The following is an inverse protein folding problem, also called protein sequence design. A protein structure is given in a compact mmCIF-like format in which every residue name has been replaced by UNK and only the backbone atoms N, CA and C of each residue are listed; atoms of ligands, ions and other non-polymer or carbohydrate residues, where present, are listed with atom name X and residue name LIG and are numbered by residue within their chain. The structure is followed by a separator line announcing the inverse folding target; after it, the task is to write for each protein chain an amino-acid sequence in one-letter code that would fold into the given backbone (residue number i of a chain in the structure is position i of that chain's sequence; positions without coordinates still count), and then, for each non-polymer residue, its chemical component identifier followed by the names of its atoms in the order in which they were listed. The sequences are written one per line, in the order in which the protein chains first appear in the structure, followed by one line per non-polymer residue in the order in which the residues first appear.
data_IF_461163920460
#
_entry.id   IF_461163920460
#
_cell.length_a   1.000
_cell.length_b   1.000
_cell.length_c   1.000
_cell.angle_alpha   90.00
_cell.angle_beta   90.00
_cell.angle_gamma   90.00
#
_symmetry.space_group_name_H-M   'P 1'
#
loop_
_entity.id
_entity.type
_entity.pdbx_description
1 polymer ?
#
# COMPACT_ATOMS: atom_id res chain seq x y z
N UNK A 1 -19.30 2.97 -11.46
CA UNK A 1 -18.53 1.86 -11.45
C UNK A 1 -19.14 0.49 -10.73
N UNK A 2 -19.46 0.41 -9.57
CA UNK A 2 -19.71 -0.49 -8.58
C UNK A 2 -20.73 -1.07 -8.26
N UNK A 3 -22.29 0.03 -9.12
CA UNK A 3 -22.92 -0.49 -8.74
C UNK A 3 -23.78 -2.02 -9.58
N UNK A 4 -24.16 -2.67 -8.55
CA UNK A 4 -24.88 -4.27 -8.51
C UNK A 4 -23.32 -5.35 -8.63
N UNK A 5 -22.25 -4.90 -8.59
CA UNK A 5 -21.08 -5.58 -8.54
C UNK A 5 -20.64 -6.36 -7.14
N UNK A 6 -19.73 -7.46 -7.58
CA UNK A 6 -18.99 -8.32 -6.95
C UNK A 6 -17.85 -8.06 -6.71
N UNK A 7 -17.00 -7.47 -5.41
CA UNK A 7 -15.87 -6.86 -5.15
C UNK A 7 -15.51 -8.09 -4.25
N UNK A 8 -14.27 -8.24 -4.54
CA UNK A 8 -13.87 -9.67 -3.40
C UNK A 8 -12.10 -8.39 -3.21
N UNK A 9 -12.08 -8.73 -1.60
CA UNK A 9 -10.77 -8.08 -1.03
C UNK A 9 -10.26 -9.46 -0.54
N UNK A 10 -8.69 -9.92 -0.86
CA UNK A 10 -7.95 -10.57 -0.33
C UNK A 10 -7.09 -9.80 1.23
N UNK A 11 -6.98 -10.42 1.80
CA UNK A 11 -6.38 -10.14 3.18
C UNK A 11 -7.00 -9.12 3.55
N UNK A 12 -8.51 -8.82 3.52
CA UNK A 12 -9.33 -7.93 3.95
C UNK A 12 -10.09 -8.00 5.19
N UNK A 13 -9.15 -8.70 6.49
CA UNK A 13 -9.59 -8.58 7.88
C UNK A 13 -8.19 -7.84 7.96
N UNK A 14 -7.42 -7.60 7.52
CA UNK A 14 -6.28 -6.72 7.64
C UNK A 14 -6.82 -5.15 7.96
N UNK A 15 -5.63 -4.16 8.45
CA UNK A 15 -6.06 -2.92 8.84
C UNK A 15 -6.64 -2.08 7.52
N UNK A 16 -5.88 -2.31 6.32
CA UNK A 16 -6.28 -2.00 5.21
C UNK A 16 -7.30 -2.02 4.56
N UNK A 17 -7.31 -3.63 4.57
CA UNK A 17 -8.34 -4.61 4.05
C UNK A 17 -9.84 -3.65 4.52
N UNK A 18 -9.85 -3.99 5.53
CA UNK A 18 -11.40 -3.38 6.21
C UNK A 18 -11.25 -1.91 6.19
N UNK A 19 -10.85 -1.16 5.90
CA UNK A 19 -10.99 0.61 5.76
C UNK A 19 -11.33 0.61 4.02
N UNK A 20 -10.85 -0.42 3.50
CA UNK A 20 -11.67 -0.63 2.12
C UNK A 20 -13.06 -0.93 1.73
N UNK A 21 -13.31 -1.78 3.08
CA UNK A 21 -13.71 -2.31 2.92
C UNK A 21 -15.18 -1.52 3.99
N UNK A 22 -14.73 -0.85 4.40
CA UNK A 22 -15.72 -0.04 5.29
C UNK A 22 -16.33 1.10 3.94
N UNK A 23 -15.52 2.03 3.13
CA UNK A 23 -15.43 2.64 2.46
C UNK A 23 -16.34 2.20 1.06
N UNK A 24 -16.51 0.42 0.75
CA UNK A 24 -17.30 0.41 -0.31
C UNK A 24 -19.07 -0.26 0.23
N UNK A 25 -18.77 -0.38 1.70
CA UNK A 25 -20.12 -0.79 2.06
C UNK A 25 -21.01 0.31 1.98
N UNK A 26 -20.81 1.70 2.10
CA UNK A 26 -21.49 2.91 1.62
C UNK A 26 -21.87 2.96 0.40
N UNK A 27 -21.28 2.14 -0.84
CA UNK A 27 -21.76 2.30 -2.05
C UNK A 27 -22.96 1.28 -2.46
N UNK A 28 -23.52 1.17 -3.84
CA UNK A 28 -24.37 0.55 -4.35
C UNK A 28 -23.68 -1.17 -4.78
N UNK A 29 -22.44 -1.30 -4.21
CA UNK A 29 -22.13 -2.80 -4.09
C UNK A 29 -23.01 -3.89 -4.06
N UNK A 30 -23.14 -4.96 -4.59
CA UNK A 30 -23.99 -6.01 -4.44
C UNK A 30 -23.54 -6.73 -3.26
N UNK A 31 -22.55 -7.15 -3.59
CA UNK A 31 -21.36 -8.28 -2.40
C UNK A 31 -20.24 -8.11 -2.30
N UNK A 32 -19.73 -7.74 -1.19
CA UNK A 32 -18.37 -7.87 -1.10
C UNK A 32 -17.85 -9.00 -0.33
N UNK A 33 -16.55 -9.86 -0.64
CA UNK A 33 -16.16 -10.74 -0.47
C UNK A 33 -14.85 -10.56 0.10
N UNK A 34 -14.96 -10.89 1.75
CA UNK A 34 -13.28 -11.02 2.16
C UNK A 34 -12.60 -12.33 2.21
N UNK A 35 -11.88 -12.42 1.82
CA UNK A 35 -11.28 -13.55 1.47
C UNK A 35 -9.81 -13.57 2.66
N UNK A 36 -9.37 -14.46 3.37
CA UNK A 36 -8.13 -14.57 4.29
C UNK A 36 -8.40 -15.91 5.16
N UNK A 37 -7.39 -15.69 5.57
CA UNK A 37 -6.97 -17.19 6.27
C UNK A 37 -7.27 -17.15 8.17
N UNK A 38 -7.23 -16.33 8.46
CA UNK A 38 -7.86 -15.58 9.71
C UNK A 38 -8.86 -15.88 10.14
N UNK A 39 -10.11 -17.06 10.48
CA UNK A 39 -11.28 -17.24 10.91
C UNK A 39 -11.91 -16.53 12.13
N UNK A 40 -11.12 -16.46 12.93
CA UNK A 40 -11.22 -15.41 14.13
C UNK A 40 -11.25 -13.93 13.48
N UNK A 41 -10.80 -13.46 12.91
CA UNK A 41 -10.94 -11.92 12.20
C UNK A 41 -12.09 -11.63 11.64
N UNK A 42 -12.37 -12.81 10.99
CA UNK A 42 -13.43 -13.40 10.02
C UNK A 42 -14.88 -12.98 10.82
N UNK A 43 -14.90 -13.84 11.76
CA UNK A 43 -16.09 -13.84 12.69
C UNK A 43 -16.45 -12.47 13.04
N UNK A 44 -15.00 -12.15 13.95
CA UNK A 44 -15.65 -10.67 14.78
C UNK A 44 -15.74 -9.58 13.43
N UNK A 45 -15.43 -9.76 12.78
CA UNK A 45 -16.31 -8.82 11.29
C UNK A 45 -17.07 -9.18 10.71
N UNK A 46 -17.62 -10.12 11.03
CA UNK A 46 -19.07 -10.61 10.61
C UNK A 46 -19.99 -9.94 11.87
N UNK A 47 -19.57 -10.36 12.82
CA UNK A 47 -20.92 -9.65 13.82
C UNK A 47 -20.53 -8.26 14.05
N UNK A 48 -18.98 -7.65 14.14
CA UNK A 48 -19.41 -6.34 14.26
C UNK A 48 -20.04 -5.41 13.36
N UNK A 49 -19.60 -6.29 12.00
CA UNK A 49 -20.77 -5.33 10.64
C UNK A 49 -21.73 -5.33 10.53
N UNK A 50 -22.26 -6.61 10.42
CA UNK A 50 -23.65 -7.62 10.76
C UNK A 50 -24.28 -7.23 9.27
N UNK A 51 -23.70 -6.79 8.18
CA UNK A 51 -24.11 -6.29 6.36
C UNK A 51 -23.67 -7.65 5.49
N UNK A 52 -25.52 -7.46 5.19
CA UNK A 52 -26.02 -8.47 4.06
C UNK A 52 -25.13 -8.81 2.75
N UNK A 53 -24.13 -7.63 2.59
CA UNK A 53 -23.48 -7.15 1.19
C UNK A 53 -22.52 -8.41 1.99
N UNK A 54 -21.74 -8.58 2.76
CA UNK A 54 -20.58 -9.34 2.98
C UNK A 54 -20.73 -10.47 3.22
N UNK A 55 -19.66 -11.21 2.66
CA UNK A 55 -19.39 -12.85 2.52
C UNK A 55 -17.93 -13.18 2.49
N UNK A 56 -17.92 -14.04 3.46
CA UNK A 56 -17.15 -14.42 4.40
C UNK A 56 -16.09 -15.67 3.48
N UNK A 57 -14.78 -15.68 3.08
CA UNK A 57 -14.15 -16.72 2.68
C UNK A 57 -13.18 -17.18 3.12
N UNK A 58 -12.95 -18.14 3.89
CA UNK A 58 -11.32 -18.85 4.85
C UNK A 58 -10.84 -19.77 3.49
N UNK A 59 -9.41 -18.65 3.32
CA UNK A 59 -8.49 -19.37 1.82
C UNK A 59 -7.33 -18.66 2.06
N UNK A 60 -6.50 -19.36 1.41
CA UNK A 60 -4.85 -18.99 1.54
C UNK A 60 -4.30 -18.31 0.15
N UNK A 61 -4.03 -17.59 -0.35
CA UNK A 61 -3.92 -16.97 -1.72
C UNK A 61 -2.77 -17.61 -2.31
N UNK A 62 -2.08 -18.46 -1.71
CA UNK A 62 -0.99 -19.26 -1.87
C UNK A 62 -1.22 -21.06 -2.33
N UNK A 63 -2.41 -20.60 -2.44
CA UNK A 63 -3.87 -21.66 -2.84
C UNK A 63 -4.82 -21.66 -3.83
N UNK A 64 -3.64 -21.84 -5.22
CA UNK A 64 -4.41 -21.31 -6.69
C UNK A 64 -6.48 -21.82 -6.59
N UNK A 65 -6.46 -23.00 -6.00
CA UNK A 65 -7.87 -23.77 -6.26
C UNK A 65 -8.64 -22.72 -5.11
N UNK A 66 -8.71 -22.80 -4.33
CA UNK A 66 -9.04 -22.00 -2.96
C UNK A 66 -9.12 -20.41 -3.63
N UNK A 67 -8.35 -19.23 -4.48
CA UNK A 67 -8.53 -18.26 -4.88
C UNK A 67 -9.61 -18.37 -5.82
N UNK A 68 -9.36 -19.48 -6.86
CA UNK A 68 -9.87 -19.56 -7.92
C UNK A 68 -11.44 -19.77 -7.89
N UNK A 69 -11.72 -20.55 -7.03
CA UNK A 69 -13.32 -20.90 -6.59
C UNK A 69 -13.85 -19.28 -5.82
N UNK A 70 -13.34 -19.19 -4.94
CA UNK A 70 -13.35 -17.91 -4.10
C UNK A 70 -13.92 -16.90 -5.23
N UNK A 71 -13.29 -16.40 -6.34
CA UNK A 71 -13.81 -15.84 -7.47
C UNK A 71 -14.54 -15.82 -8.35
N UNK A 72 -15.24 -16.99 -8.46
CA UNK A 72 -16.83 -17.25 -9.37
C UNK A 72 -17.81 -16.14 -9.21
N UNK A 73 -17.81 -15.71 -10.15
CA UNK A 73 -18.82 -14.37 -10.43
C UNK A 73 -18.50 -13.34 -9.56
N UNK A 74 -17.46 -12.93 -9.51
CA UNK A 74 -16.77 -11.28 -8.73
C UNK A 74 -15.90 -10.95 -10.16
N UNK A 75 -16.39 -9.40 -10.15
CA UNK A 75 -16.54 -8.36 -10.86
C UNK A 75 -14.95 -7.52 -10.83
N UNK A 76 -14.58 -7.28 -9.05
CA UNK A 76 -13.52 -6.58 -9.17
C UNK A 76 -12.80 -7.28 -8.23
N UNK A 77 -11.42 -7.59 -8.19
CA UNK A 77 -10.29 -7.58 -7.04
C UNK A 77 -9.63 -6.35 -6.57
N UNK A 78 -9.52 -6.18 -5.20
CA UNK A 78 -8.71 -5.53 -4.37
C UNK A 78 -7.66 -6.62 -4.06
N UNK A 79 -6.10 -6.80 -4.30
CA UNK A 79 -5.38 -7.70 -3.54
C UNK A 79 -4.65 -7.27 -2.83
N UNK A 80 -4.85 -7.14 -1.29
CA UNK A 80 -4.16 -6.97 0.11
C UNK A 80 -3.86 -7.69 0.73
N UNK A 81 -3.46 -8.72 0.64
CA UNK A 81 -3.39 -9.84 1.57
C UNK A 81 -1.63 -10.15 0.93
N UNK A 82 -0.79 -9.72 1.81
CA UNK A 82 0.78 -9.69 1.97
C UNK A 82 1.32 -9.75 3.21
N UNK A 83 2.72 -10.26 3.62
CA UNK A 83 3.39 -10.35 4.64
C UNK A 83 3.90 -8.68 4.19
N UNK A 84 4.18 -7.95 5.59
CA UNK A 84 4.55 -6.49 5.56
C UNK A 84 5.82 -6.19 6.54
N UNK A 85 5.70 -6.74 7.70
CA UNK A 85 6.67 -6.65 8.73
C UNK A 85 8.13 -7.06 7.98
N UNK A 86 9.22 -5.98 8.04
CA UNK A 86 10.51 -6.02 7.43
C UNK A 86 11.19 -7.04 8.19
N UNK A 87 11.16 -7.30 9.55
CA UNK A 87 11.36 -8.46 10.37
C UNK A 87 11.55 -9.46 10.14
N UNK A 88 10.06 -9.89 9.73
CA UNK A 88 9.35 -11.11 9.60
C UNK A 88 9.45 -11.78 7.97
N UNK A 89 10.03 -10.71 7.10
CA UNK A 89 10.32 -10.81 5.91
C UNK A 89 11.71 -11.61 6.29
N UNK A 90 12.77 -11.11 6.66
CA UNK A 90 14.54 -11.25 6.56
C UNK A 90 14.27 -12.28 7.17
N UNK A 91 13.22 -12.56 8.00
CA UNK A 91 14.23 -14.36 8.63
C UNK A 91 13.15 -15.13 8.04
N UNK A 92 12.07 -14.78 7.25
CA UNK A 92 11.46 -15.72 6.32
C UNK A 92 11.41 -15.26 5.13
N UNK A 93 12.34 -15.32 4.30
CA UNK A 93 12.06 -14.31 3.01
C UNK A 93 11.05 -15.12 2.20
N UNK A 94 11.61 -16.95 1.89
CA UNK A 94 10.77 -17.71 1.26
C UNK A 94 9.15 -17.81 1.84
N UNK A 95 8.98 -17.21 2.63
CA UNK A 95 7.49 -16.78 3.15
C UNK A 95 7.32 -15.74 2.48
N UNK A 96 7.99 -14.85 2.41
CA UNK A 96 7.62 -13.67 1.31
C UNK A 96 7.16 -13.63 0.21
N UNK A 97 7.71 -14.50 -0.61
CA UNK A 97 8.03 -14.93 -2.08
C UNK A 97 7.07 -16.02 -1.97
N UNK A 98 6.54 -17.04 -1.33
CA UNK A 98 5.56 -17.53 -1.29
C UNK A 98 3.90 -16.53 -1.21
N UNK A 99 3.84 -15.98 -0.52
CA UNK A 99 2.76 -14.82 -0.21
C UNK A 99 2.60 -13.83 -0.87
N UNK A 100 3.79 -13.16 -0.92
CA UNK A 100 3.63 -11.79 -2.05
C UNK A 100 4.16 -11.79 -3.48
N UNK A 101 4.77 -12.77 -3.83
CA UNK A 101 5.22 -13.38 -5.43
C UNK A 101 4.01 -13.87 -5.76
N UNK A 102 3.87 -15.57 -5.26
CA UNK A 102 3.62 -16.25 -5.75
C UNK A 102 2.20 -16.43 -5.62
N UNK A 103 1.64 -15.66 -4.65
CA UNK A 103 0.10 -15.37 -3.65
C UNK A 103 -0.46 -14.84 -4.94
N UNK A 104 0.09 -13.37 -5.24
CA UNK A 104 0.05 -12.58 -5.97
C UNK A 104 -0.06 -12.70 -7.22
N UNK A 105 0.50 -14.04 -8.08
CA UNK A 105 0.47 -14.26 -8.97
C UNK A 105 -0.99 -15.69 -9.06
N UNK A 106 -0.58 -16.45 -8.16
CA UNK A 106 -2.71 -16.94 -8.36
C UNK A 106 -3.33 -16.17 -8.44
N UNK A 107 -3.61 -14.80 -7.70
CA UNK A 107 -4.60 -14.16 -7.57
C UNK A 107 -5.05 -13.39 -8.65
N UNK A 108 -3.94 -12.57 -9.85
CA UNK A 108 -4.20 -12.10 -11.33
C UNK A 108 -4.48 -13.53 -12.18
N UNK A 109 -3.60 -14.72 -12.03
CA UNK A 109 -4.01 -15.61 -12.56
C UNK A 109 -5.64 -16.14 -13.03
N UNK A 110 -5.78 -16.67 -11.83
CA UNK A 110 -7.38 -17.08 -11.12
C UNK A 110 -8.57 -15.55 -11.32
N UNK A 111 -7.95 -14.64 -11.40
CA UNK A 111 -8.98 -13.23 -11.98
C UNK A 111 -8.94 -13.29 -13.40
N UNK A 112 -7.98 -13.45 -14.12
CA UNK A 112 -7.94 -13.74 -15.39
C UNK A 112 -8.77 -14.77 -15.86
N UNK A 113 -8.52 -16.14 -15.66
CA UNK A 113 -9.45 -17.49 -15.75
C UNK A 113 -10.52 -17.26 -15.29
N UNK A 114 -11.39 -16.55 -14.60
CA UNK A 114 -12.51 -15.98 -14.33
C UNK A 114 -13.59 -14.87 -14.84
N UNK A 115 -12.54 -14.11 -15.82
CA UNK A 115 -13.11 -13.23 -16.52
C UNK A 115 -12.76 -11.79 -15.33
N UNK A 116 -12.76 -11.86 -14.17
CA UNK A 116 -12.67 -10.51 -13.22
C UNK A 116 -12.53 -9.37 -14.16
N UNK A 117 -12.94 -8.17 -14.26
CA UNK A 117 -13.02 -7.09 -14.87
C UNK A 117 -11.57 -6.20 -14.70
N UNK A 118 -11.28 -5.93 -13.73
CA UNK A 118 -9.98 -5.21 -12.93
C UNK A 118 -9.80 -5.65 -11.57
N UNK A 119 -8.13 -6.06 -11.20
CA UNK A 119 -7.31 -5.95 -10.32
C UNK A 119 -6.43 -5.13 -9.99
N UNK A 120 -6.62 -4.62 -8.84
CA UNK A 120 -6.06 -3.72 -8.28
C UNK A 120 -4.95 -4.91 -7.19
N UNK A 121 -3.62 -4.21 -7.24
CA UNK A 121 -2.33 -5.13 -6.53
C UNK A 121 -2.13 -3.71 -5.25
N UNK A 122 -2.22 -4.16 -4.30
CA UNK A 122 -1.36 -3.35 -3.33
C UNK A 122 -0.10 -3.44 -3.24
N UNK A 123 0.90 -2.36 -3.64
CA UNK A 123 2.37 -2.27 -3.12
C UNK A 123 2.80 -1.20 -2.31
N UNK A 124 4.11 -0.85 -2.68
CA UNK A 124 4.51 0.06 -1.41
C UNK A 124 6.00 0.85 -1.80
N UNK A 125 6.14 1.81 -1.13
CA UNK A 125 7.36 3.13 -1.34
C UNK A 125 8.58 1.86 -1.32
N UNK A 126 8.50 0.69 -0.37
CA UNK A 126 9.49 0.31 -0.13
C UNK A 126 9.69 -1.38 -1.28
N UNK A 127 8.85 -0.75 -2.42
CA UNK A 127 9.07 -1.67 -3.46
C UNK A 127 10.60 -0.78 -4.83
N UNK A 128 10.56 0.24 -4.65
CA UNK A 128 11.55 1.28 -4.96
C UNK A 128 12.69 1.17 -4.03
N UNK A 129 13.54 1.09 -5.01
CA UNK A 129 14.72 0.76 -4.66
C UNK A 129 14.96 -0.70 -3.58
N UNK A 130 14.89 -1.50 -3.90
CA UNK A 130 14.41 -2.42 -2.49
C UNK A 130 15.48 -2.77 -1.86
N UNK A 131 16.03 -2.52 -0.39
CA UNK A 131 16.67 -3.01 0.55
C UNK A 131 16.68 -4.28 1.50
N UNK A 132 15.12 -4.98 1.53
CA UNK A 132 15.02 -5.60 2.23
C UNK A 132 13.94 -6.27 1.56
N UNK A 133 13.79 -8.05 1.95
CA UNK A 133 13.14 -9.20 2.06
C UNK A 133 11.59 -8.69 1.50
N UNK A 134 11.05 -7.96 2.06
CA UNK A 134 9.73 -7.41 2.32
C UNK A 134 9.72 -6.79 0.66
N UNK A 135 10.51 -5.56 0.41
CA UNK A 135 10.41 -4.81 -0.35
C UNK A 135 11.21 -4.93 -1.83
N UNK A 136 11.45 -6.45 -1.79
CA UNK A 136 11.78 -7.09 -2.80
C UNK A 136 11.33 -7.62 -3.38
N UNK A 137 10.40 -8.24 -2.25
CA UNK A 137 8.84 -9.34 -3.04
C UNK A 137 7.71 -8.38 -3.76
N UNK A 138 8.01 -7.72 -2.58
CA UNK A 138 6.75 -6.35 -3.68
C UNK A 138 7.59 -5.64 -4.65
N UNK A 139 8.46 -5.51 -5.01
CA UNK A 139 8.62 -4.97 -6.47
C UNK A 139 8.89 -6.21 -7.00
N UNK A 140 8.83 -7.38 -7.16
CA UNK A 140 9.18 -8.76 -7.93
C UNK A 140 6.97 -9.04 -8.01
N UNK A 141 6.83 -9.13 -7.54
CA UNK A 141 5.05 -8.90 -7.39
C UNK A 141 4.91 -7.43 -8.84
N UNK A 142 5.13 -6.80 -8.63
CA UNK A 142 4.84 -5.39 -9.40
C UNK A 142 5.30 -5.95 -11.03
N UNK A 143 6.71 -6.13 -10.93
CA UNK A 143 6.93 -6.89 -12.38
C UNK A 143 6.20 -8.45 -12.90
N UNK A 144 5.27 -8.67 -12.29
CA UNK A 144 4.93 -9.95 -12.51
C UNK A 144 3.53 -9.38 -12.96
N UNK A 145 3.04 -8.31 -12.38
CA UNK A 145 1.73 -8.25 -12.43
C UNK A 145 1.96 -7.26 -13.90
N UNK A 146 2.99 -6.41 -14.16
CA UNK A 146 3.48 -5.72 -15.59
C UNK A 146 3.70 -6.75 -16.68
N UNK A 147 4.31 -7.82 -16.34
CA UNK A 147 4.39 -8.52 -17.51
C UNK A 147 3.05 -9.70 -17.80
N UNK A 148 2.42 -10.19 -16.99
CA UNK A 148 1.28 -10.48 -16.82
C UNK A 148 -0.32 -9.41 -17.98
N UNK A 149 0.23 -8.29 -17.44
CA UNK A 149 -0.73 -6.93 -18.18
C UNK A 149 -0.68 -7.11 -19.58
N UNK A 150 0.78 -7.43 -20.03
CA UNK A 150 0.80 -7.35 -21.53
C UNK A 150 0.39 -8.46 -22.26
N UNK A 151 0.40 -9.22 -21.70
CA UNK A 151 -0.71 -10.58 -22.60
C UNK A 151 -1.89 -10.57 -22.39
N UNK A 152 -2.94 -9.60 -21.69
CA UNK A 152 -3.57 -9.54 -21.81
C UNK A 152 -4.39 -8.77 -23.00
N UNK A 153 -5.16 -9.29 -24.15
CA UNK A 153 -5.79 -8.09 -24.78
C UNK A 153 -7.03 -7.07 -24.54
N UNK A 154 -7.34 -6.28 -25.47
CA UNK A 154 -8.89 -5.43 -25.24
C UNK A 154 -9.67 -6.08 -24.54
N UNK A 155 -10.12 -5.40 -23.38
CA UNK A 155 -11.41 -6.14 -23.08
C UNK A 155 -11.28 -7.41 -22.29
N UNK A 156 -10.51 -7.57 -21.76
CA UNK A 156 -9.63 -8.72 -20.67
C UNK A 156 -9.69 -8.08 -19.58
N UNK A 157 -9.09 -8.76 -18.90
CA UNK A 157 -9.01 -8.33 -17.08
C UNK A 157 -7.61 -7.67 -16.82
N UNK A 158 -8.38 -6.06 -16.81
CA UNK A 158 -7.25 -5.19 -16.34
C UNK A 158 -6.57 -5.64 -14.83
N UNK A 159 -4.98 -5.56 -15.02
CA UNK A 159 -4.08 -5.32 -14.11
C UNK A 159 -3.58 -4.04 -14.16
N UNK A 160 -3.08 -3.57 -12.23
CA UNK A 160 -3.01 -2.39 -12.34
C UNK A 160 -2.58 -2.25 -10.68
N UNK A 161 -1.68 -1.57 -10.24
CA UNK A 161 -1.10 -1.34 -8.69
C UNK A 161 -1.50 -0.19 -8.18
N UNK A 162 -0.78 -0.09 -7.19
CA UNK A 162 -1.09 1.49 -5.84
C UNK A 162 0.09 1.33 -5.42
N UNK A 163 0.58 1.94 -5.06
CA UNK A 163 2.19 2.34 -4.43
C UNK A 163 1.91 2.86 -3.41
N UNK A 164 1.83 3.06 -1.96
CA UNK A 164 2.13 3.77 -0.73
C UNK A 164 3.05 4.31 0.03
N UNK A 165 3.01 5.38 0.72
CA UNK A 165 3.95 5.65 1.42
C UNK A 165 3.62 5.06 2.89
N UNK A 166 4.69 5.79 4.45
CA UNK A 166 3.44 5.36 5.32
C UNK A 166 2.29 6.02 5.54
N UNK A 167 1.54 4.90 5.99
CA UNK A 167 0.34 5.02 6.47
C UNK A 167 0.16 6.03 7.68
N UNK A 168 -0.17 6.66 7.99
CA UNK A 168 -0.07 7.23 9.52
C UNK A 168 -1.33 6.19 10.35
N UNK A 169 -0.86 6.07 11.51
CA UNK A 169 -1.56 5.70 13.17
C UNK A 169 -1.94 3.93 12.88
N UNK A 170 -1.26 3.26 10.96
CA UNK A 170 -1.16 2.25 11.01
C UNK A 170 -0.52 1.41 12.18
N UNK A 171 -1.51 0.00 12.45
CA UNK A 171 -0.53 -0.97 13.41
C UNK A 171 1.06 -1.23 13.42
N UNK A 172 1.71 -0.99 14.65
CA UNK A 172 3.14 -1.39 14.24
C UNK A 172 4.11 -0.19 13.96
N UNK A 173 3.21 0.97 13.67
CA UNK A 173 3.94 2.29 12.88
C UNK A 173 4.18 3.17 14.05
N UNK A 174 5.16 3.91 13.70
CA UNK A 174 5.57 4.96 14.33
C UNK A 174 4.75 6.06 15.46
N UNK A 175 3.77 6.40 14.75
CA UNK A 175 2.78 7.23 15.94
C UNK A 175 2.39 6.50 16.77
N UNK A 176 1.59 5.44 16.42
CA UNK A 176 1.45 4.23 18.03
C UNK A 176 2.49 3.77 19.08
N UNK A 177 3.60 3.71 18.63
CA UNK A 177 5.07 3.72 19.30
C UNK A 177 4.95 5.05 20.09
N UNK A 178 5.26 6.12 19.79
CA UNK A 178 5.44 7.48 20.35
C UNK A 178 4.31 7.47 21.16
N UNK A 179 3.03 7.57 20.97
CA UNK A 179 1.94 7.71 21.71
C UNK A 179 2.36 7.00 23.13
N UNK A 180 1.93 5.51 22.63
CA UNK A 180 2.63 4.44 24.21
C UNK A 180 3.78 4.92 24.99
N UNK A 181 4.83 5.19 24.30
CA UNK A 181 5.94 5.81 24.99
C UNK A 181 5.92 7.59 25.74
N UNK A 182 4.68 8.44 24.96
CA UNK A 182 4.49 9.62 25.82
C UNK A 182 3.37 9.28 27.16
N UNK A 183 3.01 8.00 26.75
CA UNK A 183 1.54 7.91 28.05
C UNK A 183 2.49 7.30 28.75
N UNK A 184 3.50 6.45 28.85
CA UNK A 184 4.20 5.69 29.41
C UNK A 184 5.34 6.36 30.49
N UNK A 185 5.68 7.40 30.08
CA UNK A 185 6.64 8.49 30.72
C UNK A 185 7.78 8.09 29.96
N UNK A 186 8.22 7.28 28.91
CA UNK A 186 9.46 6.62 28.74
C UNK A 186 10.20 7.59 27.55
N UNK A 187 11.29 7.80 27.32
CA UNK A 187 11.66 8.55 26.12
C UNK A 187 11.24 7.95 24.74
N UNK A 188 11.04 9.15 24.27
CA UNK A 188 10.90 8.59 22.70
C UNK A 188 12.19 8.45 21.92
N UNK A 189 12.00 7.39 21.09
CA UNK A 189 13.14 6.18 20.17
C UNK A 189 13.25 7.12 19.25
N UNK A 190 13.64 7.51 18.19
CA UNK A 190 13.86 7.68 17.53
C UNK A 190 14.84 7.46 16.53
N UNK A 191 15.28 7.28 15.51
CA UNK A 191 16.21 5.98 14.79
C UNK A 191 17.25 7.33 14.41
N UNK A 192 16.63 8.23 13.29
CA UNK A 192 17.61 9.51 12.95
C UNK A 192 16.53 10.45 13.18
N UNK A 193 16.85 11.56 13.29
CA UNK A 193 15.84 12.43 13.71
C UNK A 193 15.22 13.37 12.39
N UNK A 194 16.82 13.36 11.18
CA UNK A 194 16.64 14.45 9.68
C UNK A 194 16.00 13.24 8.71
N UNK A 195 15.30 11.75 9.46
CA UNK A 195 14.76 10.82 8.59
C UNK A 195 13.15 11.34 7.90
N UNK A 196 13.44 11.02 6.91
CA UNK A 196 11.85 11.25 6.32
C UNK A 196 11.07 10.52 6.10
N UNK A 197 9.83 10.88 6.60
CA UNK A 197 9.00 9.80 6.07
C UNK A 197 7.45 10.46 5.32
N UNK A 198 6.67 10.12 4.05
CA UNK A 198 5.69 10.14 3.64
C UNK A 198 4.38 9.63 4.64
N UNK A 199 3.56 11.26 4.76
CA UNK A 199 2.61 11.07 5.91
C UNK A 199 0.90 10.92 5.02
N UNK A 200 -0.03 9.88 4.84
CA UNK A 200 -0.93 9.61 4.38
C UNK A 200 -1.80 8.96 4.97
N UNK A 201 -2.88 9.65 5.60
CA UNK A 201 -4.30 8.91 5.90
C UNK A 201 -4.48 7.62 5.22
N UNK A 202 -5.36 7.00 6.21
CA UNK A 202 -6.13 5.60 5.67
C UNK A 202 -7.22 5.92 4.21
N UNK A 203 -7.67 7.19 4.44
CA UNK A 203 -8.81 7.50 3.43
C UNK A 203 -8.19 8.15 2.24
N UNK A 204 -6.88 9.16 2.46
CA UNK A 204 -6.20 8.96 1.27
C UNK A 204 -5.74 7.62 -0.07
N UNK A 205 -5.38 6.99 1.28
CA UNK A 205 -4.98 5.23 0.75
C UNK A 205 -6.22 5.01 -0.23
N UNK A 206 -7.02 5.16 0.36
CA UNK A 206 -8.21 4.05 -0.30
C UNK A 206 -8.69 4.97 -1.34
N UNK A 207 -9.01 5.94 -1.60
CA UNK A 207 -8.75 7.20 -2.78
C UNK A 207 -8.26 7.02 -3.82
N UNK A 208 -7.17 6.48 -3.59
CA UNK A 208 -5.98 6.20 -4.33
C UNK A 208 -6.33 4.51 -4.88
N UNK A 209 -7.40 3.76 -4.40
CA UNK A 209 -7.41 2.73 -4.91
C UNK A 209 -8.91 2.87 -5.57
N UNK A 210 -9.74 3.37 -5.09
CA UNK A 210 -10.75 3.83 -5.97
C UNK A 210 -10.49 4.44 -7.65
N UNK A 211 -9.18 5.29 -7.51
CA UNK A 211 -8.61 5.98 -8.59
C UNK A 211 -8.40 5.02 -9.49
N UNK A 212 -7.45 4.06 -9.23
CA UNK A 212 -6.96 2.55 -10.14
C UNK A 212 -7.97 2.12 -10.10
N UNK A 213 -9.29 1.59 -9.61
CA UNK A 213 -10.25 1.34 -9.99
C UNK A 213 -11.21 1.89 -11.34
N UNK A 214 -11.13 3.02 -11.48
CA UNK A 214 -11.47 4.16 -12.26
C UNK A 214 -10.79 4.41 -13.55
N UNK A 215 -9.55 4.42 -13.57
CA UNK A 215 -8.21 5.45 -14.29
C UNK A 215 -7.49 4.11 -14.67
N UNK A 216 -7.68 2.72 -14.33
CA UNK A 216 -6.24 2.02 -14.45
C UNK A 216 -6.25 1.31 -15.87
N UNK A 217 -5.25 0.97 -16.24
CA UNK A 217 -4.92 0.32 -17.85
C UNK A 217 -3.75 -0.47 -17.25
N UNK A 218 -3.95 -1.48 -18.44
CA UNK A 218 -2.81 -2.55 -18.35
C UNK A 218 -1.25 -2.32 -17.90
N UNK A 219 -1.00 -3.05 -16.94
CA UNK A 219 0.35 -2.61 -16.07
C UNK A 219 0.56 -1.40 -15.48
N UNK A 220 -0.33 -0.25 -15.69
CA UNK A 220 -0.50 1.05 -14.65
C UNK A 220 -0.01 0.73 -13.44
N UNK A 221 1.28 1.28 -12.53
CA UNK A 221 1.12 2.03 -11.13
C UNK A 221 0.78 2.98 -11.00
N UNK A 222 0.03 3.67 -10.11
CA UNK A 222 -0.59 4.75 -8.98
C UNK A 222 0.27 4.99 -7.90
N UNK A 223 0.45 6.09 -8.00
CA UNK A 223 1.14 6.88 -6.71
C UNK A 223 0.45 8.38 -6.34
N UNK A 224 0.08 7.95 -5.11
CA UNK A 224 -0.41 9.33 -4.72
C UNK A 224 1.28 10.40 -4.42
N UNK A 225 0.63 11.43 -4.59
CA UNK A 225 1.48 12.72 -4.00
C UNK A 225 0.42 13.25 -2.81
N UNK A 226 1.57 12.83 -2.04
CA UNK A 226 1.85 12.94 -0.41
C UNK A 226 3.36 13.84 -0.03
N UNK A 227 2.73 14.75 1.29
CA UNK A 227 3.37 15.47 2.17
C UNK A 227 4.29 14.41 2.78
N UNK A 228 5.74 14.87 3.37
CA UNK A 228 6.41 14.17 4.19
C UNK A 228 6.86 15.11 5.58
N UNK A 229 6.83 14.96 6.55
CA UNK A 229 7.52 15.29 8.15
C UNK A 229 8.88 14.60 8.23
N UNK A 230 9.55 15.03 8.47
CA UNK A 230 11.03 14.56 9.58
C UNK A 230 10.36 13.28 10.15
N UNK A 231 11.17 12.24 11.14
CA UNK A 231 11.05 12.13 12.50
C UNK A 231 10.86 12.81 13.61
N UNK A 232 11.72 14.02 13.57
CA UNK A 232 11.80 14.61 14.53
C UNK A 232 10.72 15.75 14.77
N UNK A 233 10.35 16.33 13.72
CA UNK A 233 8.83 17.12 13.30
C UNK A 233 7.51 16.35 14.35
N UNK A 234 7.31 14.84 13.61
CA UNK A 234 6.56 13.86 13.92
C UNK A 234 6.38 13.40 15.57
N UNK A 235 7.63 13.66 16.28
CA UNK A 235 7.74 13.72 17.29
C UNK A 235 6.95 14.66 18.28
N UNK A 236 8.07 15.64 17.66
CA UNK A 236 7.39 16.95 18.64
C UNK A 236 5.74 17.42 18.32
N UNK A 237 4.97 16.92 17.48
CA UNK A 237 4.00 17.40 17.36
C UNK A 237 2.86 17.07 18.09
N UNK A 238 3.44 15.45 18.11
CA UNK A 238 2.89 14.40 18.93
C UNK A 238 3.03 15.01 20.82
N UNK A 239 3.97 15.17 21.09
CA UNK A 239 4.49 15.80 22.24
C UNK A 239 3.62 16.58 22.85
N UNK A 240 3.28 17.78 21.79
CA UNK A 240 2.38 19.00 21.66
C UNK A 240 0.91 18.84 21.71
N UNK A 241 0.36 17.59 21.31
CA UNK A 241 -0.95 17.45 21.22
C UNK A 241 -1.27 17.01 22.41
N UNK A 242 -0.32 15.99 22.85
CA UNK A 242 -0.65 15.29 24.26
C UNK A 242 -0.40 16.18 25.55
N UNK A 243 0.92 17.14 25.16
CA UNK A 243 1.21 17.59 26.21
C UNK A 243 1.98 16.91 27.34
N UNK A 244 2.79 16.54 26.84
CA UNK A 244 3.91 15.71 27.34
C UNK A 244 5.57 16.14 26.63
N UNK A 245 6.40 16.26 28.10
CA UNK A 245 7.28 16.56 27.45
C UNK A 245 8.90 15.58 27.48
N UNK A 246 8.44 14.40 27.49
CA UNK A 246 8.87 13.37 26.96
C UNK A 246 10.49 13.24 26.55
N UNK A 247 11.76 12.78 26.92
CA UNK A 247 13.47 12.95 26.36
C UNK A 247 12.91 12.77 25.07
N UNK A 248 13.70 13.06 23.85
CA UNK A 248 13.82 12.34 22.71
C UNK A 248 15.25 11.43 22.83
N UNK A 249 15.20 9.72 22.38
CA UNK A 249 16.86 9.64 22.80
C UNK A 249 17.02 9.06 21.03
N UNK A 250 17.89 9.14 20.60
CA UNK A 250 17.92 8.67 19.08
C UNK A 250 19.05 7.31 19.19
N UNK A 251 18.14 6.27 18.66
CA UNK A 251 18.92 4.92 18.77
C UNK A 251 19.42 4.39 17.47
N UNK A 252 19.64 5.45 16.53
CA UNK A 252 20.47 4.95 15.41
C UNK A 252 19.47 3.78 14.11
N UNK A 253 19.98 4.26 13.09
CA UNK A 253 19.30 3.41 11.76
C UNK A 253 19.11 1.88 11.85
N UNK A 254 18.26 1.86 11.87
CA UNK A 254 17.83 -0.11 11.94
C UNK A 254 18.24 -0.79 10.64
N UNK A 255 18.22 -1.85 10.94
CA UNK A 255 18.47 -3.08 9.77
C UNK A 255 17.61 -2.72 8.86
N UNK A 256 17.98 -2.67 7.50
CA UNK A 256 16.63 -2.72 6.57
C UNK A 256 15.62 -1.45 6.71
N UNK A 257 16.25 -0.56 7.52
CA UNK A 257 15.63 1.06 7.00
C UNK A 257 16.41 2.02 6.11
N UNK A 258 15.71 2.91 5.46
CA UNK A 258 16.14 4.06 4.99
C UNK A 258 16.07 4.92 5.69
N UNK A 259 17.19 6.08 5.63
CA UNK A 259 16.61 7.43 5.38
C UNK A 259 15.51 8.45 4.74
N UNK A 260 15.39 8.06 3.80
CA UNK A 260 14.38 8.50 3.11
C UNK A 260 13.68 7.82 2.48
N UNK A 261 12.19 7.82 2.20
CA UNK A 261 11.51 6.26 1.02
C UNK A 261 11.08 7.04 -0.55
N UNK A 262 11.50 6.11 -1.19
CA UNK A 262 10.78 6.71 -2.75
C UNK A 262 9.66 5.56 -2.76
N UNK A 263 8.95 6.63 -3.64
CA UNK A 263 7.65 6.32 -4.34
C UNK A 263 7.28 5.99 -6.01
N UNK A 264 8.59 6.93 -6.53
CA UNK A 264 8.51 6.56 -8.36
C UNK A 264 10.71 7.08 -8.48
N UNK A 265 10.97 5.68 -8.83
CA UNK A 265 12.59 5.98 -9.20
C UNK A 265 12.40 6.85 -10.43
N UNK A 266 13.59 7.27 -10.64
CA UNK A 266 13.91 8.31 -11.56
C UNK A 266 13.78 7.80 -12.77
N UNK A 267 13.80 6.35 -13.41
CA UNK A 267 13.35 5.80 -14.48
C UNK A 267 11.57 5.98 -14.63
N UNK A 268 11.36 5.26 -13.81
CA UNK A 268 9.83 5.96 -13.77
C UNK A 268 9.15 7.03 -13.75
N UNK A 269 9.97 8.21 -13.29
CA UNK A 269 9.38 9.67 -13.54
C UNK A 269 9.55 9.98 -14.85
N UNK A 270 10.53 9.62 -15.60
CA UNK A 270 10.99 10.29 -16.75
C UNK A 270 9.20 9.70 -18.24
N UNK A 271 8.50 8.43 -17.60
CA UNK A 271 7.75 8.23 -18.01
C UNK A 271 6.13 8.86 -17.62
N UNK A 272 6.32 8.80 -15.89
CA UNK A 272 5.27 9.18 -15.26
C UNK A 272 4.10 10.26 -15.75
N UNK A 273 2.86 10.16 -15.51
CA UNK A 273 1.93 11.04 -15.84
C UNK A 273 1.56 11.60 -14.82
N UNK A 274 1.29 13.27 -14.66
CA UNK A 274 0.87 14.14 -13.72
C UNK A 274 -0.84 13.87 -13.65
N UNK A 275 -1.32 13.36 -13.42
CA UNK A 275 -2.60 13.63 -12.86
C UNK A 275 -3.47 14.19 -12.01
N UNK A 276 -2.45 15.36 -11.35
CA UNK A 276 -3.11 16.08 -10.39
C UNK A 276 -3.10 15.82 -9.18
N UNK A 277 -3.55 15.13 -8.26
CA UNK A 277 -3.28 14.62 -6.90
C UNK A 277 -2.19 13.59 -6.90
N UNK A 278 -2.45 12.45 -8.24
CA UNK A 278 -1.51 11.34 -8.09
C UNK A 278 -0.54 11.42 -9.48
N UNK A 279 0.57 10.23 -9.32
CA UNK A 279 1.27 9.94 -10.83
C UNK A 279 0.71 8.63 -11.09
N UNK A 280 0.29 8.82 -12.63
CA UNK A 280 0.29 7.61 -13.17
C UNK A 280 1.61 6.88 -14.06
N UNK A 281 2.34 6.27 -13.42
CA UNK A 281 3.18 5.04 -14.08
C UNK A 281 2.89 4.11 -15.10
N UNK A 282 2.99 4.37 -16.41
CA UNK A 282 2.44 3.25 -17.46
C UNK A 282 3.36 2.15 -17.55
N UNK A 283 2.39 1.15 -17.70
CA UNK A 283 3.52 -0.16 -17.75
C UNK A 283 4.63 -0.30 -18.95
N UNK A 284 5.62 -0.46 -18.85
CA UNK A 284 6.67 -0.53 -20.14
C UNK A 284 6.35 -1.80 -20.90
N UNK A 285 6.24 -1.35 -21.88
CA UNK A 285 5.55 -2.11 -23.21
C UNK A 285 6.66 -2.30 -24.10
N UNK A 286 7.91 -2.24 -23.95
CA UNK A 286 8.86 -2.65 -24.67
C UNK A 286 9.47 -4.08 -24.62
N UNK A 287 10.03 -4.40 -26.06
CA UNK A 287 9.99 -6.34 -26.15
C UNK A 287 11.69 -6.11 -26.16
N UNK A 288 11.81 -6.95 -26.27
CA UNK A 288 13.43 -7.84 -25.94
C UNK A 288 14.54 -7.21 -26.87
N UNK A 289 14.65 -6.74 -28.29
CA UNK A 289 14.99 -6.25 -29.10
C UNK A 289 14.74 -4.99 -29.39
N UNK A 290 14.44 -3.88 -27.96
CA UNK A 290 14.45 -2.34 -28.43
C UNK A 290 15.94 -2.44 -28.21
N UNK A 291 16.30 -1.14 -29.00
CA UNK A 291 17.59 -0.53 -29.35
C UNK A 291 18.46 0.17 -28.18
N UNK A 292 17.31 0.55 -26.94
CA UNK A 292 17.98 1.20 -25.77
C UNK A 292 18.47 0.16 -25.03
N UNK A 293 18.22 -1.14 -25.19
CA UNK A 293 18.71 -2.27 -24.55
C UNK A 293 20.10 -2.41 -24.60
N UNK A 294 20.35 -2.16 -25.83
CA UNK A 294 21.64 -2.52 -26.07
C UNK A 294 22.72 -2.07 -26.66
N UNK A 295 22.08 -0.43 -27.32
CA UNK A 295 23.16 0.35 -27.81
C UNK A 295 23.02 2.12 -27.40
N UNK A 296 21.35 2.41 -27.34
CA UNK A 296 21.03 3.50 -26.43
C UNK A 296 20.27 3.53 -25.77
N UNK A 297 20.90 4.80 -24.82
CA UNK A 297 20.08 5.38 -23.19
C UNK A 297 19.09 6.07 -23.84
N UNK A 298 18.07 6.61 -22.66
CA UNK A 298 17.34 7.59 -22.69
C UNK A 298 18.25 8.54 -21.88
N UNK A 299 18.26 9.77 -22.35
CA UNK A 299 18.86 10.91 -21.70
C UNK A 299 18.32 11.48 -20.51
N UNK A 300 16.89 11.60 -20.86
CA UNK A 300 15.60 12.07 -19.71
C UNK A 300 16.05 11.18 -18.11
N UNK A 301 15.85 10.12 -18.30
CA UNK A 301 16.53 9.44 -17.03
C UNK A 301 17.58 9.67 -16.17
N UNK A 302 18.61 10.34 -17.21
CA UNK A 302 19.65 11.06 -16.74
C UNK A 302 19.58 12.35 -15.91
N UNK A 303 18.71 13.33 -16.26
CA UNK A 303 18.17 14.61 -15.79
C UNK A 303 16.72 14.28 -14.78
N UNK A 304 16.45 13.53 -14.41
CA UNK A 304 15.42 13.12 -13.27
C UNK A 304 16.07 12.62 -12.74
N UNK A 305 14.62 13.68 -11.49
CA UNK A 305 14.81 13.30 -10.11
C UNK A 305 14.30 12.01 -9.77
N UNK A 306 14.28 11.76 -8.63
CA UNK A 306 13.48 10.19 -7.86
C UNK A 306 12.07 11.30 -7.40
N UNK A 307 11.26 10.86 -7.25
CA UNK A 307 10.21 11.22 -6.25
C UNK A 307 10.06 10.73 -5.07
N UNK A 308 10.44 11.28 -3.88
CA UNK A 308 10.81 10.82 -2.39
C UNK A 308 10.20 11.54 -1.44
N UNK A 309 10.34 10.96 -0.22
CA UNK A 309 9.86 11.66 1.08
C UNK A 309 10.89 13.24 1.39
N UNK A 310 12.40 13.08 0.54
CA UNK A 310 13.14 14.25 0.62
C UNK A 310 12.35 15.18 0.21
N UNK A 311 12.27 15.24 -1.06
CA UNK A 311 11.78 16.27 -2.28
C UNK A 311 10.17 16.48 -2.31
N UNK A 312 9.19 16.28 -1.96
CA UNK A 312 8.27 16.40 -1.74
C UNK A 312 7.75 17.39 -0.56
N UNK A 313 6.18 18.22 -0.54
CA UNK A 313 6.02 18.86 -0.20
C UNK A 313 6.55 18.50 1.40
N UNK A 314 6.78 19.60 2.30
CA UNK A 314 7.54 18.98 3.74
C UNK A 314 6.74 20.31 4.67
N UNK A 315 6.28 19.32 5.59
CA UNK A 315 5.01 19.80 6.86
C UNK A 315 6.07 19.91 7.76
N UNK A 316 6.11 21.62 8.43
CA UNK A 316 6.25 21.63 9.73
C UNK A 316 5.51 21.42 10.91
N UNK A 317 5.47 21.02 12.41
CA UNK A 317 4.91 20.77 13.47
C UNK A 317 3.84 21.31 13.49
N UNK A 318 3.73 22.17 13.01
CA UNK A 318 2.12 22.69 12.96
C UNK A 318 0.82 22.26 11.80
N UNK A 319 1.86 21.65 10.66
CA UNK A 319 1.06 21.34 9.59
C UNK A 319 1.12 19.85 10.14
N UNK A 320 1.74 19.37 10.64
CA UNK A 320 2.10 17.94 10.91
C UNK A 320 0.76 18.03 12.48
N UNK A 321 0.79 18.52 13.30
CA UNK A 321 -0.25 18.78 14.14
C UNK A 321 -1.33 18.17 13.48
N UNK A 322 -1.97 19.43 12.75
CA UNK A 322 -3.07 19.80 11.83
C UNK A 322 -3.57 18.25 10.66
N UNK A 323 -2.72 17.71 10.41
CA UNK A 323 -2.70 16.32 9.65
C UNK A 323 -3.43 14.67 10.65
N UNK A 324 -2.25 15.72 12.03
CA UNK A 324 -2.91 14.16 13.11
C UNK A 324 -4.13 14.23 13.85
N UNK A 325 -4.47 15.31 13.99
CA UNK A 325 -5.79 15.76 14.27
C UNK A 325 -7.18 15.35 13.75
N UNK A 326 -7.08 14.81 12.29
CA UNK A 326 -8.07 14.33 11.43
C UNK A 326 -7.81 12.91 11.75
N UNK A 327 -6.78 11.95 12.44
CA UNK A 327 -7.00 10.87 12.39
C UNK A 327 -7.96 10.36 13.87
N UNK A 328 -8.48 9.28 13.91
CA UNK A 328 -9.75 8.66 14.93
C UNK A 328 -8.73 8.45 15.94
N UNK A 329 -7.82 7.37 15.85
CA UNK A 329 -6.41 7.25 16.81
C UNK A 329 -6.63 8.24 17.49
N UNK A 330 -5.47 9.30 16.90
CA UNK A 330 -5.35 10.74 17.78
C UNK A 330 -6.50 11.07 18.83
N UNK A 331 -7.72 11.19 18.32
CA UNK A 331 -8.98 11.87 18.72
C UNK A 331 -9.50 10.99 20.19
N UNK A 332 -9.49 9.65 19.75
CA UNK A 332 -9.56 8.79 20.85
C UNK A 332 -7.96 8.81 21.66
N UNK A 333 -7.26 9.21 21.75
CA UNK A 333 -6.10 9.33 22.42
C UNK A 333 -6.30 10.64 23.38
N UNK A 334 -6.58 11.59 22.61
CA UNK A 334 -6.70 13.39 23.62
C UNK A 334 -7.81 13.14 24.31
N UNK A 335 -9.17 12.17 23.92
CA UNK A 335 -9.67 12.40 24.81
C UNK A 335 -10.53 11.05 26.40
N UNK A 336 -8.90 10.59 26.18
CA UNK A 336 -8.50 9.22 27.19
C UNK A 336 -7.85 9.70 28.33
#
# INVERSE_FOLDING_TARGET
MFNNKVLMITGGTGSFGNTVLKRFLSTDVREIRIFSRDEKKQEEMRIALNDPKLKFYIGDVRNYDSVYQAMKGVDYVFHAAALKQVPSCEFYPLEAVRTNVLGSENVMEAAVARGVSRVVMLSTDKAVYPINAMGISKAMMEKFMVAKARMQNAGETVLCATRYGNVMASRGSVIPLFVSQLKEGKPLTVTDPNMTRFLMSLEDSVDLVLYAFEHGQQGDIFVQKAPASTVADLAQALKELLNKDNPVREIGTRHGEKLYESLISREEMAKAQDMGGYYRIPADNRDLNYAQFFSEGEEKISHQDDYTSHNTERLNVEQVKTLLLKLDFIKEELNA
#
